data_IF_360098819396
#
_entry.id   IF_360098819396
#
_cell.length_a   1.000
_cell.length_b   1.000
_cell.length_c   1.000
_cell.angle_alpha   90.00
_cell.angle_beta   90.00
_cell.angle_gamma   90.00
#
_symmetry.space_group_name_H-M   'P 1'
#
loop_
_entity.id
_entity.type
_entity.pdbx_description
1 polymer ?
#
# COMPACT_ATOMS: atom_id res chain seq x y z
N UNK A 1 1.76 6.45 9.61
CA UNK A 1 1.70 5.15 8.69
C UNK A 1 3.34 5.09 8.16
N UNK A 2 4.24 4.30 8.48
CA UNK A 2 5.66 3.82 7.63
C UNK A 2 5.05 3.61 6.53
N UNK A 3 4.08 2.58 6.00
CA UNK A 3 3.79 2.11 4.95
C UNK A 3 2.89 3.13 3.88
N UNK A 4 3.28 4.25 3.18
CA UNK A 4 2.99 4.88 2.18
C UNK A 4 3.99 5.17 1.42
N UNK A 5 3.44 5.26 -0.31
CA UNK A 5 4.69 5.50 -0.91
C UNK A 5 5.55 6.38 -1.03
N UNK A 6 7.11 6.32 -1.45
CA UNK A 6 8.00 7.04 -1.24
C UNK A 6 7.81 8.59 -1.47
N UNK A 7 6.97 8.77 -2.30
CA UNK A 7 6.94 10.47 -2.74
C UNK A 7 5.61 11.07 -1.48
N UNK A 8 4.65 10.05 -1.15
CA UNK A 8 3.74 10.39 -0.15
C UNK A 8 4.47 10.76 1.14
N UNK A 9 5.96 9.84 1.73
CA UNK A 9 6.86 10.21 2.53
C UNK A 9 7.87 11.63 2.06
N UNK A 10 8.18 11.75 1.23
CA UNK A 10 8.81 12.66 0.81
C UNK A 10 7.97 14.32 1.02
N UNK A 11 6.44 13.87 0.46
CA UNK A 11 5.78 15.32 0.70
C UNK A 11 4.94 15.51 2.23
N UNK A 12 5.52 14.95 3.28
CA UNK A 12 4.91 15.10 4.58
C UNK A 12 6.33 14.80 4.94
N UNK A 13 7.43 15.04 4.42
CA UNK A 13 8.81 15.71 5.15
C UNK A 13 8.66 16.66 4.61
N UNK A 14 8.47 17.11 3.60
CA UNK A 14 8.20 18.70 3.41
C UNK A 14 7.14 19.37 3.51
N UNK A 15 6.07 19.32 3.59
CA UNK A 15 4.78 19.19 4.60
C UNK A 15 5.79 19.70 6.41
N UNK A 16 5.85 18.61 6.52
CA UNK A 16 6.73 19.08 7.94
C UNK A 16 7.92 20.01 8.18
N UNK A 17 8.54 20.35 6.96
CA UNK A 17 9.20 21.52 6.96
C UNK A 17 9.02 22.78 6.84
N UNK A 18 7.93 22.63 6.47
CA UNK A 18 6.96 23.96 6.04
C UNK A 18 5.94 24.43 7.58
N UNK A 19 6.02 23.30 8.02
CA UNK A 19 5.21 23.76 9.38
C UNK A 19 4.13 23.71 9.23
N UNK A 20 3.04 22.49 8.05
CA UNK A 20 1.89 22.34 7.74
C UNK A 20 0.96 22.02 8.89
N UNK A 21 -0.45 22.16 9.15
CA UNK A 21 -1.22 21.83 9.76
C UNK A 21 -1.60 20.62 8.89
N UNK A 22 -1.68 19.91 9.85
CA UNK A 22 -2.64 18.24 9.62
C UNK A 22 -3.99 18.48 9.82
N UNK A 23 -4.39 18.99 11.22
CA UNK A 23 -5.88 19.29 11.60
C UNK A 23 -5.88 20.46 12.29
N UNK A 24 -6.30 21.36 11.68
CA UNK A 24 -7.51 22.35 12.92
C UNK A 24 -7.28 22.10 14.25
N UNK A 25 -7.01 22.99 14.95
CA UNK A 25 -7.79 23.10 16.55
C UNK A 25 -8.80 23.46 16.59
N UNK A 26 -9.83 23.08 17.30
CA UNK A 26 -10.95 23.38 17.51
C UNK A 26 -11.17 24.13 19.17
N UNK A 27 -11.64 25.34 19.66
CA UNK A 27 -11.77 25.17 20.85
C UNK A 27 -12.85 24.35 21.69
N UNK A 28 -15.07 24.53 20.43
CA UNK A 28 -15.70 23.74 21.06
C UNK A 28 -15.50 22.33 21.37
N UNK A 29 -14.36 21.95 21.01
CA UNK A 29 -13.91 20.12 21.37
C UNK A 29 -12.43 19.86 22.08
N UNK A 30 -12.09 21.54 22.52
CA UNK A 30 -10.82 21.99 22.97
C UNK A 30 -9.93 20.98 22.50
N UNK A 31 -9.72 20.63 20.74
CA UNK A 31 -8.84 19.75 20.62
C UNK A 31 -7.53 20.80 19.78
N UNK A 32 -6.38 20.48 20.24
CA UNK A 32 -4.99 21.00 19.86
C UNK A 32 -5.19 21.08 18.06
N UNK A 33 -4.59 22.18 17.61
CA UNK A 33 -3.99 21.55 16.23
C UNK A 33 -2.81 21.11 16.22
N UNK A 34 -3.17 20.34 15.09
CA UNK A 34 -1.49 18.72 14.66
C UNK A 34 -1.19 19.20 14.21
N UNK A 35 0.48 19.53 13.92
CA UNK A 35 1.62 19.87 12.99
C UNK A 35 1.49 18.70 12.30
N UNK A 36 2.18 18.77 11.38
CA UNK A 36 2.83 17.60 10.21
C UNK A 36 4.30 16.96 11.11
N UNK A 37 3.91 16.29 11.50
CA UNK A 37 5.43 15.59 11.73
C UNK A 37 6.41 14.95 10.43
N UNK A 38 7.92 15.42 10.44
CA UNK A 38 9.23 14.86 9.86
C UNK A 38 9.23 13.73 10.72
N UNK A 39 10.37 13.14 9.16
CA UNK A 39 11.29 11.85 9.68
C UNK A 39 10.60 10.81 9.43
N UNK A 40 9.73 10.85 8.61
CA UNK A 40 9.03 9.42 8.33
C UNK A 40 9.80 8.90 7.49
N UNK A 41 10.54 9.28 6.33
CA UNK A 41 11.41 8.94 5.19
C UNK A 41 12.74 7.98 6.28
N UNK A 42 13.44 8.74 7.18
CA UNK A 42 14.86 8.21 7.14
C UNK A 42 14.26 7.35 8.57
N UNK A 43 13.18 7.04 9.11
CA UNK A 43 12.27 6.40 9.95
C UNK A 43 12.75 5.26 9.09
N UNK A 44 12.15 5.58 8.10
CA UNK A 44 11.59 4.21 6.98
C UNK A 44 13.29 3.38 6.30
N UNK A 45 13.94 4.44 5.76
CA UNK A 45 15.32 3.80 5.90
C UNK A 45 16.16 3.14 6.70
N UNK A 46 15.83 3.54 7.98
CA UNK A 46 16.67 3.08 9.20
C UNK A 46 16.18 2.03 9.17
N UNK A 47 14.85 1.40 8.95
CA UNK A 47 14.09 0.14 9.81
C UNK A 47 14.48 -0.77 8.13
N UNK A 48 14.89 -0.46 6.71
CA UNK A 48 14.91 -0.93 5.80
C UNK A 48 16.32 -1.69 6.22
N UNK A 49 17.27 -0.50 6.56
CA UNK A 49 18.63 -1.25 5.84
C UNK A 49 19.16 -2.41 7.36
N UNK A 50 18.33 -2.01 8.39
CA UNK A 50 18.18 -3.32 9.83
C UNK A 50 17.73 -4.37 9.69
N UNK A 51 16.29 -4.57 8.68
CA UNK A 51 15.92 -5.79 8.85
C UNK A 51 15.51 -6.60 7.43
N UNK A 52 15.62 -7.71 6.97
CA UNK A 52 15.44 -7.81 6.15
C UNK A 52 14.31 -8.59 5.66
N UNK A 53 12.95 -8.65 6.19
CA UNK A 53 11.85 -8.63 6.36
C UNK A 53 10.91 -7.37 6.10
N UNK A 54 10.95 -6.32 5.93
CA UNK A 54 10.69 -5.16 5.98
C UNK A 54 11.00 -5.13 4.43
N UNK A 55 12.39 -5.35 4.18
CA UNK A 55 12.88 -5.05 3.04
C UNK A 55 12.38 -5.90 2.03
N UNK A 56 12.18 -7.25 2.32
CA UNK A 56 11.03 -7.95 1.75
C UNK A 56 9.46 -7.97 0.99
N UNK A 57 9.51 -7.16 2.45
CA UNK A 57 7.85 -6.33 1.96
C UNK A 57 7.87 -5.48 1.00
N UNK A 58 8.93 -4.33 0.58
CA UNK A 58 8.86 -3.40 0.15
C UNK A 58 9.22 -3.79 -1.28
N UNK A 59 10.30 -4.68 -1.48
CA UNK A 59 10.00 -5.72 -2.80
C UNK A 59 9.05 -5.67 -3.32
N UNK A 60 8.52 -6.96 -2.66
CA UNK A 60 6.82 -7.62 -2.56
C UNK A 60 6.00 -6.53 -3.29
N UNK A 61 5.92 -5.11 -2.62
CA UNK A 61 4.69 -4.21 -2.76
C UNK A 61 4.92 -3.61 -4.43
N UNK A 62 6.60 -3.53 -4.30
CA UNK A 62 7.20 -3.27 -5.53
C UNK A 62 6.29 -3.91 -6.81
N UNK A 63 6.79 -5.31 -6.87
CA UNK A 63 6.64 -6.00 -7.66
C UNK A 63 5.08 -5.96 -7.72
N UNK A 64 4.12 -5.85 -7.04
CA UNK A 64 2.65 -6.04 -7.32
C UNK A 64 2.28 -4.34 -8.09
N UNK A 65 2.89 -4.13 -7.56
CA UNK A 65 2.44 -2.37 -8.15
C UNK A 65 2.83 -2.59 -9.13
N UNK A 66 4.70 -2.63 -10.18
CA UNK A 66 4.66 -3.10 -11.45
C UNK A 66 3.57 -4.20 -12.15
N UNK A 67 3.35 -5.14 -11.17
CA UNK A 67 2.47 -6.07 -12.37
C UNK A 67 0.97 -5.06 -12.42
N UNK A 68 0.80 -4.57 -11.66
CA UNK A 68 -0.49 -4.38 -12.26
C UNK A 68 -0.63 -3.04 -12.56
N UNK A 69 0.30 -2.27 -13.65
CA UNK A 69 0.80 -1.39 -14.30
C UNK A 69 0.88 -2.35 -16.03
N UNK A 70 0.64 -3.39 -16.13
CA UNK A 70 1.55 -3.94 -17.27
C UNK A 70 -0.31 -4.31 -18.06
N UNK A 71 -0.18 -4.25 -18.94
CA UNK A 71 -1.54 -4.39 -20.05
C UNK A 71 -1.69 -6.00 -20.49
N UNK A 72 -0.26 -6.27 -20.66
CA UNK A 72 -0.48 -7.79 -21.66
C UNK A 72 -0.54 -8.70 -20.49
N UNK A 73 -0.84 -10.00 -20.95
CA UNK A 73 -1.86 -11.09 -20.32
C UNK A 73 -0.85 -11.99 -19.09
N UNK A 74 0.38 -11.74 -20.35
CA UNK A 74 1.39 -13.30 -20.20
C UNK A 74 2.82 -12.34 -19.07
N UNK A 75 2.88 -11.16 -19.83
CA UNK A 75 3.88 -9.89 -18.76
C UNK A 75 3.34 -10.42 -17.57
N UNK A 76 1.89 -10.26 -17.18
CA UNK A 76 1.17 -10.11 -15.86
C UNK A 76 1.58 -11.75 -15.03
N UNK A 77 1.24 -12.66 -16.37
CA UNK A 77 1.56 -14.29 -15.20
C UNK A 77 2.89 -14.53 -15.13
N UNK A 78 3.92 -13.78 -15.81
CA UNK A 78 5.44 -13.28 -15.55
C UNK A 78 5.70 -13.26 -14.17
N UNK A 79 4.70 -11.68 -13.78
CA UNK A 79 5.12 -10.96 -12.80
C UNK A 79 4.66 -11.73 -12.20
N UNK A 80 3.03 -12.07 -11.85
CA UNK A 80 3.12 -13.06 -10.51
C UNK A 80 3.59 -14.08 -10.11
N UNK A 81 4.24 -15.00 -11.03
CA UNK A 81 5.16 -16.37 -11.10
C UNK A 81 6.24 -15.73 -9.67
N UNK A 82 6.93 -14.56 -10.95
CA UNK A 82 8.30 -13.72 -10.07
C UNK A 82 7.94 -13.56 -8.49
N UNK A 83 6.80 -13.31 -8.39
CA UNK A 83 6.50 -12.21 -7.09
C UNK A 83 6.33 -13.97 -6.21
N UNK A 84 5.50 -14.97 -6.48
CA UNK A 84 5.28 -16.06 -5.53
C UNK A 84 6.65 -16.34 -5.09
N UNK A 85 7.64 -16.55 -6.04
CA UNK A 85 8.82 -17.42 -5.94
C UNK A 85 9.73 -16.35 -5.09
N UNK A 86 9.71 -14.83 -4.99
CA UNK A 86 10.61 -14.16 -4.34
C UNK A 86 9.82 -14.38 -2.78
N UNK A 87 8.53 -14.40 -2.96
CA UNK A 87 7.88 -14.74 -1.31
C UNK A 87 8.10 -15.96 -0.77
N UNK A 88 8.12 -17.00 -1.39
CA UNK A 88 8.53 -18.60 -1.06
C UNK A 88 9.97 -18.39 -0.63
N UNK A 89 11.08 -17.84 -1.41
CA UNK A 89 12.60 -17.65 -1.41
C UNK A 89 12.78 -17.15 0.26
N UNK A 90 11.98 -16.41 0.59
CA UNK A 90 12.19 -15.89 2.14
C UNK A 90 11.62 -16.63 3.27
N UNK A 91 11.48 -18.08 3.07
CA UNK A 91 11.30 -18.79 4.14
C UNK A 91 10.24 -18.81 5.51
N UNK A 92 9.62 -16.90 5.12
CA UNK A 92 8.64 -16.94 6.10
C UNK A 92 7.16 -17.22 6.29
N UNK A 93 6.29 -17.37 7.04
CA UNK A 93 5.29 -18.02 7.09
C UNK A 93 3.80 -17.18 6.13
N UNK A 94 4.24 -15.48 6.68
CA UNK A 94 3.44 -14.56 6.31
C UNK A 94 3.53 -14.36 4.72
N UNK A 95 4.89 -14.33 4.13
CA UNK A 95 5.22 -14.49 2.56
C UNK A 95 4.58 -15.61 1.98
N UNK A 96 4.76 -16.66 2.86
CA UNK A 96 4.13 -18.00 2.21
C UNK A 96 2.87 -18.03 1.63
N UNK A 97 2.01 -17.30 2.99
CA UNK A 97 0.65 -16.97 2.93
C UNK A 97 0.31 -15.50 1.13
N UNK A 98 1.12 -14.83 1.54
CA UNK A 98 1.06 -13.86 1.06
C UNK A 98 0.98 -14.62 -0.86
N UNK A 99 2.46 -15.53 -0.92
CA UNK A 99 2.33 -16.38 -2.25
C UNK A 99 1.24 -17.53 -2.41
N UNK A 100 0.14 -17.88 -2.01
CA UNK A 100 -0.48 -18.76 -2.06
C UNK A 100 -2.32 -17.97 -2.34
N UNK A 101 -1.77 -16.65 -2.13
CA UNK A 101 -3.02 -15.77 -1.94
C UNK A 101 -2.78 -15.09 -3.93
N UNK A 102 -1.97 -14.78 -3.97
CA UNK A 102 -1.60 -13.91 -5.31
C UNK A 102 -1.50 -15.08 -6.25
N UNK A 103 -1.10 -16.45 -6.11
CA UNK A 103 -1.36 -17.35 -7.31
C UNK A 103 -2.82 -17.90 -7.21
N UNK A 104 -3.70 -18.14 -5.72
CA UNK A 104 -4.67 -18.69 -6.56
C UNK A 104 -5.86 -17.65 -6.68
N UNK A 105 -5.37 -15.45 -7.09
CA UNK A 105 -5.83 -15.09 -7.58
C UNK A 105 -5.42 -14.80 -9.28
N UNK A 106 -4.44 -15.56 -9.56
CA UNK A 106 -3.62 -14.73 -10.55
C UNK A 106 -4.91 -14.82 -11.70
N UNK A 107 -5.36 -15.90 -12.20
CA UNK A 107 -6.34 -15.63 -13.54
C UNK A 107 -7.81 -14.59 -13.13
N UNK A 108 -7.63 -13.73 -11.69
CA UNK A 108 -8.33 -12.78 -11.99
C UNK A 108 -7.36 -11.31 -11.33
N UNK A 109 -6.16 -11.25 -11.43
CA UNK A 109 -4.96 -10.23 -11.63
C UNK A 109 -4.88 -10.20 -13.47
N UNK A 110 -4.90 -11.33 -13.83
CA UNK A 110 -4.83 -11.35 -15.46
C UNK A 110 -6.34 -10.55 -16.04
N UNK A 111 -7.44 -10.76 -15.47
CA UNK A 111 -8.26 -10.49 -15.78
C UNK A 111 -8.66 -8.80 -15.37
N UNK A 112 -8.21 -8.36 -14.94
CA UNK A 112 -8.18 -7.19 -14.60
C UNK A 112 -7.34 -5.99 -15.50
N UNK A 113 -6.37 -6.79 -16.58
CA UNK A 113 -5.59 -5.85 -16.98
C UNK A 113 -6.20 -6.07 -18.82
N UNK A 114 -6.85 -7.63 -18.49
CA UNK A 114 -7.38 -7.41 -20.24
C UNK A 114 -8.91 -6.34 -19.87
N UNK A 115 -9.25 -6.30 -18.83
CA UNK A 115 -10.73 -5.59 -18.76
C UNK A 115 -10.20 -4.26 -17.10
N UNK A 116 -10.06 -3.52 -18.09
CA UNK A 116 -9.86 -1.90 -16.80
C UNK A 116 -10.87 -1.45 -16.00
N UNK A 117 -11.20 -2.43 -15.04
CA UNK A 117 -12.35 -2.13 -14.12
C UNK A 117 -11.99 -1.59 -12.88
N UNK A 118 -12.04 -0.13 -13.29
CA UNK A 118 -11.62 0.79 -11.80
C UNK A 118 -12.72 0.63 -10.58
N UNK A 119 -11.67 0.59 -9.49
CA UNK A 119 -12.05 0.14 -8.34
C UNK A 119 -13.15 1.10 -7.94
N UNK A 120 -13.03 1.98 -8.59
CA UNK A 120 -13.93 3.41 -7.76
C UNK A 120 -15.29 3.53 -7.43
N UNK A 121 -16.37 2.54 -8.40
CA UNK A 121 -17.56 2.32 -8.43
C UNK A 121 -17.69 1.64 -6.96
N UNK A 122 -17.19 0.23 -6.85
CA UNK A 122 -16.71 -0.57 -6.11
C UNK A 122 -16.73 -0.31 -4.30
N UNK A 123 -15.45 0.55 -4.62
CA UNK A 123 -14.88 1.30 -3.39
C UNK A 123 -16.41 2.35 -2.81
N UNK A 124 -16.93 3.33 -3.61
CA UNK A 124 -18.08 3.89 -3.53
C UNK A 124 -19.22 3.43 -2.79
N UNK A 125 -19.46 1.93 -3.32
CA UNK A 125 -20.89 1.28 -2.61
C UNK A 125 -19.95 0.56 -1.22
N UNK A 126 -19.15 0.26 -1.43
CA UNK A 126 -18.66 -0.43 0.19
C UNK A 126 -18.49 0.76 0.84
N UNK A 127 -18.16 2.30 0.99
CA UNK A 127 -18.45 3.03 1.75
C UNK A 127 -19.81 3.30 1.61
N UNK A 128 -20.85 2.90 0.98
CA UNK A 128 -22.07 3.50 1.38
C UNK A 128 -22.80 2.17 2.30
N UNK A 129 -21.92 1.11 2.19
CA UNK A 129 -23.19 0.19 2.81
C UNK A 129 -22.71 0.59 4.40
N UNK A 130 -20.70 0.40 4.89
CA UNK A 130 -20.03 0.73 5.98
C UNK A 130 -20.66 1.87 6.46
N UNK A 131 -21.15 2.95 5.96
CA UNK A 131 -21.62 4.15 6.67
C UNK A 131 -23.37 3.81 6.90
N UNK A 132 -23.92 2.88 6.16
CA UNK A 132 -25.18 2.84 6.73
C UNK A 132 -25.12 2.07 7.79
N UNK A 133 -24.49 0.97 7.71
CA UNK A 133 -24.12 -0.13 9.03
C UNK A 133 -23.87 0.43 10.51
N UNK A 134 -23.35 1.64 10.09
CA UNK A 134 -23.22 2.49 11.36
C UNK A 134 -23.85 3.71 11.62
N UNK A 135 -25.02 3.45 10.81
CA UNK A 135 -26.17 4.64 11.69
C UNK A 135 -27.53 3.75 12.26
N UNK A 136 -27.39 2.51 11.98
CA UNK A 136 -28.35 1.30 12.86
C UNK A 136 -27.50 0.92 13.96
#
# INVERSE_FOLDING_TARGET
MLKSCADTRKRKDCDARAGRLVSRGSALFGKQGALQKGGARKRYEDLISQNELPFACDIVDEMLAQAYSYTDADEIRAAIERIVEVCRGTKDRHFARVARLVEGHREGIVAHARHHISSGRVEVTNCMIKTLRRAG
#
